data_IF_811144894834
#
_entry.id   IF_811144894834
#
_cell.length_a   1.000
_cell.length_b   1.000
_cell.length_c   1.000
_cell.angle_alpha   90.00
_cell.angle_beta   90.00
_cell.angle_gamma   90.00
#
_symmetry.space_group_name_H-M   'P 1'
#
loop_
_entity.id
_entity.type
_entity.pdbx_description
1 polymer ?
#
# COMPACT_ATOMS: atom_id res chain seq x y z
N UNK A 1 -8.05 -24.39 -5.24
CA UNK A 1 -9.20 -23.79 -5.96
C UNK A 1 -8.66 -24.90 -7.43
N UNK A 2 -9.88 -25.12 -7.81
CA UNK A 2 -9.63 -26.07 -9.61
C UNK A 2 -10.79 -25.46 -10.34
N UNK A 3 -10.05 -25.78 -11.92
CA UNK A 3 -10.86 -25.63 -12.92
C UNK A 3 -10.69 -26.93 -13.79
N UNK A 4 -12.01 -27.65 -14.17
CA UNK A 4 -11.81 -28.65 -14.73
C UNK A 4 -11.31 -29.59 -14.64
N UNK A 5 -11.60 -29.49 -13.01
CA UNK A 5 -10.71 -30.99 -12.22
C UNK A 5 -9.19 -30.98 -11.75
N UNK A 6 -8.67 -30.15 -12.27
CA UNK A 6 -7.00 -29.53 -11.59
C UNK A 6 -6.85 -28.23 -11.22
N UNK A 7 -5.48 -28.40 -10.58
CA UNK A 7 -5.50 -26.95 -9.77
C UNK A 7 -5.60 -25.76 -11.07
N UNK A 8 -6.15 -24.61 -10.55
CA UNK A 8 -5.99 -23.32 -11.17
C UNK A 8 -4.59 -22.99 -11.32
N UNK A 9 -4.12 -22.21 -12.57
CA UNK A 9 -2.81 -22.65 -12.86
C UNK A 9 -2.57 -20.56 -12.92
N UNK A 10 -2.00 -19.97 -12.42
CA UNK A 10 -2.00 -18.55 -12.26
C UNK A 10 -0.72 -17.68 -12.63
N UNK A 11 -0.69 -17.10 -13.61
CA UNK A 11 1.11 -16.58 -13.70
C UNK A 11 1.16 -14.88 -13.30
N UNK A 12 1.80 -14.35 -12.15
CA UNK A 12 1.64 -13.42 -11.37
C UNK A 12 2.85 -12.88 -12.21
N UNK A 13 2.62 -11.31 -12.41
CA UNK A 13 3.78 -10.79 -13.36
C UNK A 13 3.83 -8.99 -11.91
N UNK A 14 5.19 -9.16 -11.76
CA UNK A 14 5.34 -7.99 -10.61
C UNK A 14 6.84 -7.24 -11.29
N UNK A 15 6.73 -6.43 -11.21
CA UNK A 15 8.34 -5.04 -11.46
C UNK A 15 9.28 -6.19 -10.47
N UNK A 16 8.88 -5.58 -8.72
CA UNK A 16 9.47 -5.98 -7.85
C UNK A 16 9.44 -6.51 -6.79
N UNK A 17 8.99 -7.82 -6.55
CA UNK A 17 7.89 -9.22 -5.93
C UNK A 17 8.52 -9.09 -4.44
N UNK A 18 9.71 -9.04 -4.61
CA UNK A 18 10.57 -9.25 -3.16
C UNK A 18 11.52 -8.23 -3.05
N UNK A 19 11.50 -7.26 -4.09
CA UNK A 19 13.55 -6.38 -4.20
C UNK A 19 13.19 -5.53 -3.21
N UNK A 20 11.90 -4.60 -3.10
CA UNK A 20 11.24 -3.93 -1.96
C UNK A 20 9.94 -4.35 -1.30
N UNK A 21 10.50 -3.27 0.32
CA UNK A 21 9.86 -3.95 1.09
C UNK A 21 8.85 -2.39 1.50
N UNK A 22 7.22 -3.05 0.65
CA UNK A 22 6.59 -2.29 0.17
C UNK A 22 5.17 -3.06 0.72
N UNK A 23 3.69 -2.20 1.18
CA UNK A 23 2.86 -2.21 0.90
C UNK A 23 2.24 -3.37 -0.33
N UNK A 24 2.35 -3.30 -1.18
CA UNK A 24 1.89 -3.49 -2.52
C UNK A 24 2.56 -5.14 -2.75
N UNK A 25 4.05 -5.27 -2.37
CA UNK A 25 4.84 -6.39 -2.22
C UNK A 25 4.05 -8.12 -1.12
N UNK A 26 4.02 -6.92 0.04
CA UNK A 26 3.60 -7.52 0.63
C UNK A 26 2.58 -8.08 0.39
N UNK A 27 1.35 -7.56 0.38
CA UNK A 27 -0.14 -8.23 -0.05
C UNK A 27 0.22 -8.86 -1.27
N UNK A 28 0.44 -9.04 -2.00
CA UNK A 28 1.27 -10.16 -3.24
C UNK A 28 1.47 -11.18 -2.85
N UNK A 29 2.83 -11.10 -1.87
CA UNK A 29 2.84 -12.24 -1.32
C UNK A 29 1.93 -12.97 -0.32
N UNK A 30 1.45 -11.94 0.27
CA UNK A 30 -0.17 -12.72 1.20
C UNK A 30 -1.00 -13.14 0.27
N UNK A 31 -1.20 -12.90 -1.15
CA UNK A 31 -2.34 -13.49 -1.78
C UNK A 31 -1.52 -14.65 -2.25
N UNK A 32 -0.27 -14.76 -2.82
CA UNK A 32 0.23 -16.10 -3.39
C UNK A 32 0.19 -17.26 -1.96
N UNK A 33 0.22 -16.65 -1.08
CA UNK A 33 0.42 -17.79 -0.11
C UNK A 33 -0.97 -18.33 0.31
N UNK A 34 -1.89 -17.31 0.19
CA UNK A 34 -3.29 -17.77 0.53
C UNK A 34 -4.07 -19.29 -0.55
N UNK A 35 -3.47 -18.13 -1.86
CA UNK A 35 -3.33 -19.35 -3.27
C UNK A 35 -3.06 -20.53 -2.85
N UNK A 36 -1.84 -20.44 -3.20
CA UNK A 36 -0.86 -21.86 -2.89
C UNK A 36 -1.72 -22.66 -1.72
N UNK A 37 -2.31 -22.21 -0.71
CA UNK A 37 -2.88 -23.24 0.73
C UNK A 37 -3.95 -23.36 0.20
N UNK A 38 -4.74 -22.83 -0.76
CA UNK A 38 -5.98 -23.99 -1.43
C UNK A 38 -5.58 -24.22 -2.51
N UNK A 39 -4.34 -25.05 -2.92
CA UNK A 39 -4.05 -26.24 -3.81
C UNK A 39 -4.41 -25.01 -5.32
N UNK A 40 -4.19 -23.61 -5.64
CA UNK A 40 -3.63 -23.13 -6.70
C UNK A 40 -2.50 -23.30 -7.57
N UNK A 41 -2.19 -23.66 -8.34
CA UNK A 41 -0.31 -23.08 -8.94
C UNK A 41 0.01 -21.92 -9.16
N UNK A 42 1.15 -21.44 -8.85
CA UNK A 42 1.16 -19.88 -9.25
C UNK A 42 2.78 -19.62 -9.24
N UNK A 43 2.68 -18.72 -10.31
CA UNK A 43 4.24 -18.93 -11.01
C UNK A 43 4.37 -17.51 -11.21
N UNK A 44 5.45 -16.99 -10.09
CA UNK A 44 5.88 -15.32 -10.52
C UNK A 44 6.76 -14.89 -11.19
N UNK A 45 6.26 -14.25 -12.27
CA UNK A 45 7.76 -13.57 -13.10
C UNK A 45 7.55 -12.28 -12.68
N UNK A 46 9.32 -12.21 -11.92
CA UNK A 46 9.87 -10.78 -11.87
C UNK A 46 11.45 -10.76 -11.78
N UNK A 47 11.85 -9.38 -12.19
CA UNK A 47 13.20 -9.49 -11.86
C UNK A 47 13.28 -9.61 -10.63
N UNK A 48 14.59 -10.17 -10.10
CA UNK A 48 15.18 -10.62 -8.72
C UNK A 48 16.59 -9.95 -8.15
N UNK A 49 16.78 -9.63 -6.87
CA UNK A 49 17.75 -9.00 -6.66
C UNK A 49 18.99 -9.58 -5.72
N UNK A 50 20.21 -9.98 -5.85
CA UNK A 50 20.64 -10.23 -5.05
C UNK A 50 20.70 -10.67 -3.57
N UNK A 51 19.93 -9.20 -3.15
CA UNK A 51 19.65 -9.69 -1.55
C UNK A 51 18.23 -8.97 -1.81
N UNK A 52 17.30 -9.80 -1.40
CA UNK A 52 15.81 -9.71 -1.04
C UNK A 52 15.43 -8.97 0.10
N UNK A 53 14.35 -8.11 -0.10
CA UNK A 53 14.46 -7.38 1.41
C UNK A 53 13.31 -8.37 1.89
N UNK A 54 12.55 -9.23 1.70
CA UNK A 54 11.99 -10.72 2.56
C UNK A 54 12.19 -12.12 1.81
N UNK A 55 11.86 -12.67 2.53
CA UNK A 55 11.47 -14.07 1.71
C UNK A 55 10.73 -13.99 0.71
N UNK A 56 10.39 -15.03 -0.14
CA UNK A 56 9.27 -14.65 -1.75
C UNK A 56 8.76 -15.94 -0.96
N UNK A 57 7.67 -15.90 -1.13
CA UNK A 57 6.69 -17.13 -1.36
C UNK A 57 6.47 -17.13 -3.00
N UNK A 58 6.24 -18.53 -3.33
CA UNK A 58 6.21 -19.19 -4.72
C UNK A 58 7.36 -19.64 -4.99
N UNK A 59 6.79 -19.67 -6.45
CA UNK A 59 7.87 -19.96 -7.74
C UNK A 59 8.28 -19.11 -8.03
N UNK A 60 9.44 -18.36 -8.22
CA UNK A 60 9.69 -16.68 -9.15
C UNK A 60 10.51 -17.24 -9.97
N UNK A 61 10.32 -17.03 -11.47
CA UNK A 61 11.08 -16.82 -12.88
C UNK A 61 11.97 -15.96 -12.52
N UNK A 62 13.27 -15.64 -12.71
CA UNK A 62 13.82 -14.18 -12.76
C UNK A 62 13.64 -14.07 -14.05
N UNK A 63 12.60 -12.59 -14.01
CA UNK A 63 13.05 -11.73 -15.57
C UNK A 63 14.34 -10.97 -15.48
N UNK A 64 14.93 -11.11 -16.69
CA UNK A 64 16.45 -9.95 -17.03
C UNK A 64 15.62 -8.93 -17.07
N UNK A 65 16.68 -8.31 -16.29
CA UNK A 65 15.98 -6.77 -16.02
C UNK A 65 17.48 -5.57 -15.63
N UNK A 66 17.52 -4.22 -15.55
CA UNK A 66 18.73 -3.82 -15.52
C UNK A 66 18.22 -2.52 -14.01
N UNK A 67 19.47 -2.38 -13.36
CA UNK A 67 19.19 -1.13 -12.25
C UNK A 67 18.65 -0.07 -12.74
N UNK A 68 17.43 0.96 -11.77
CA UNK A 68 16.75 1.90 -12.13
C UNK A 68 18.12 3.05 -11.45
N UNK A 69 19.04 3.67 -12.16
CA UNK A 69 20.00 5.00 -12.04
C UNK A 69 19.43 5.53 -10.61
N UNK A 70 20.22 5.77 -9.95
CA UNK A 70 20.08 6.30 -8.23
C UNK A 70 19.11 5.73 -7.41
N UNK A 71 18.40 4.26 -8.25
CA UNK A 71 17.43 3.87 -6.89
C UNK A 71 17.64 1.88 -7.03
N UNK A 72 18.91 1.45 -7.13
CA UNK A 72 19.63 0.72 -7.48
C UNK A 72 18.21 -0.81 -6.69
N UNK A 73 17.62 -0.59 -5.55
CA UNK A 73 16.76 -1.33 -5.45
C UNK A 73 15.41 -1.68 -6.36
N UNK A 74 15.14 -0.67 -7.08
CA UNK A 74 14.49 -0.96 -8.05
C UNK A 74 14.72 -1.28 -9.62
N UNK A 75 14.49 -2.48 -10.03
CA UNK A 75 14.85 -2.73 -11.23
C UNK A 75 13.86 -2.75 -12.30
N UNK A 76 14.01 -2.45 -13.75
CA UNK A 76 13.39 -2.27 -15.00
C UNK A 76 13.45 -3.68 -15.58
N UNK A 77 12.33 -4.17 -15.95
CA UNK A 77 12.73 -5.51 -16.83
C UNK A 77 12.23 -4.86 -18.27
N UNK A 78 12.50 -5.36 -19.27
CA UNK A 78 12.64 -4.82 -20.15
C UNK A 78 11.69 -5.70 -21.23
N UNK A 79 10.29 -5.78 -21.27
CA UNK A 79 9.75 -6.60 -21.60
C UNK A 79 9.94 -7.85 -21.48
N UNK A 80 9.26 -8.94 -21.93
CA UNK A 80 8.86 -10.93 -22.03
C UNK A 80 9.95 -10.83 -23.21
N UNK A 81 11.25 -11.68 -22.87
CA UNK A 81 11.89 -12.71 -23.25
C UNK A 81 11.40 -13.87 -23.62
N UNK A 82 12.15 -14.28 -25.03
CA UNK A 82 11.69 -15.25 -25.53
C UNK A 82 11.92 -16.82 -24.29
N UNK A 83 13.03 -17.17 -23.64
CA UNK A 83 12.69 -17.53 -22.66
C UNK A 83 11.41 -18.03 -21.83
N UNK A 84 11.24 -16.78 -21.08
CA UNK A 84 10.33 -16.14 -20.81
C UNK A 84 8.64 -16.85 -21.18
N UNK A 85 8.92 -16.04 -22.48
CA UNK A 85 7.14 -16.89 -22.92
C UNK A 85 7.57 -18.35 -23.16
N UNK A 86 8.34 -19.04 -23.54
CA UNK A 86 8.40 -20.21 -23.45
C UNK A 86 8.36 -20.84 -22.12
N UNK A 87 8.30 -20.38 -21.10
CA UNK A 87 8.11 -21.05 -19.72
C UNK A 87 7.18 -20.79 -19.45
N UNK A 88 6.44 -19.49 -19.54
CA UNK A 88 4.71 -19.46 -19.78
C UNK A 88 3.92 -19.89 -20.14
N UNK A 89 4.01 -20.56 -21.70
CA UNK A 89 3.66 -21.27 -22.36
C UNK A 89 3.72 -22.29 -22.06
N UNK A 90 4.37 -23.25 -21.61
CA UNK A 90 5.06 -24.59 -21.26
C UNK A 90 3.97 -24.71 -19.62
N UNK A 91 3.87 -23.75 -18.57
CA UNK A 91 2.89 -23.25 -17.45
C UNK A 91 1.80 -23.33 -17.62
N UNK A 92 1.28 -23.01 -18.95
CA UNK A 92 -0.13 -22.76 -19.44
C UNK A 92 -1.07 -22.17 -18.13
N UNK A 93 -0.94 -20.98 -18.20
CA UNK A 93 -1.60 -20.35 -16.74
C UNK A 93 -3.13 -20.14 -17.36
N UNK A 94 -4.30 -20.38 -16.71
CA UNK A 94 -5.45 -20.07 -16.91
C UNK A 94 -5.80 -18.63 -16.65
N UNK A 95 -4.73 -17.99 -15.76
CA UNK A 95 -4.96 -16.29 -15.48
C UNK A 95 -3.30 -16.16 -15.78
N UNK A 96 -3.89 -14.32 -16.16
CA UNK A 96 -2.54 -13.74 -16.18
C UNK A 96 -2.99 -12.36 -15.20
N UNK A 97 -2.33 -12.73 -13.76
CA UNK A 97 -2.38 -11.54 -12.95
C UNK A 97 -0.95 -10.48 -12.98
N UNK A 98 -1.78 -9.30 -13.35
CA UNK A 98 -0.35 -8.02 -13.52
C UNK A 98 -0.51 -7.00 -12.30
N UNK A 99 0.76 -6.80 -11.93
CA UNK A 99 0.64 -6.50 -10.09
C UNK A 99 1.26 -4.50 -10.54
N UNK A 100 1.41 -3.97 -12.06
CA UNK A 100 1.69 -2.84 -12.48
C UNK A 100 1.57 -2.66 -13.50
N UNK A 101 1.48 -1.47 -14.09
CA UNK A 101 1.38 -1.53 -15.87
C UNK A 101 2.45 -0.76 -16.13
N UNK A 102 3.66 -1.34 -15.70
CA UNK A 102 5.56 -1.48 -16.12
C UNK A 102 5.82 -2.29 -17.32
N UNK A 103 6.77 -1.91 -17.99
CA UNK A 103 6.88 -3.18 -19.26
C UNK A 103 7.13 -4.34 -19.48
N UNK A 104 6.90 -4.82 -18.54
CA UNK A 104 7.02 -6.25 -18.40
C UNK A 104 5.06 -6.85 -18.10
N UNK A 105 4.48 -5.91 -17.36
CA UNK A 105 3.14 -6.30 -17.08
C UNK A 105 2.28 -5.67 -18.83
N UNK A 106 2.90 -4.66 -19.49
CA UNK A 106 2.65 -4.63 -20.42
C UNK A 106 2.39 -5.31 -21.33
N UNK A 107 3.99 -5.97 -21.73
CA UNK A 107 4.28 -7.14 -22.64
C UNK A 107 3.68 -8.53 -22.23
N UNK A 108 3.42 -8.70 -21.02
CA UNK A 108 2.71 -9.55 -20.91
C UNK A 108 1.27 -9.78 -21.06
N UNK A 109 0.34 -8.93 -20.72
CA UNK A 109 -0.53 -8.86 -20.91
C UNK A 109 -0.99 -8.67 -22.55
N UNK A 110 0.42 -7.98 -23.55
CA UNK A 110 0.17 -8.47 -25.22
C UNK A 110 0.05 -9.80 -25.30
N UNK A 111 0.91 -10.28 -24.63
CA UNK A 111 0.77 -11.97 -24.64
C UNK A 111 -0.19 -12.33 -24.37
N UNK A 112 -0.80 -12.18 -23.41
CA UNK A 112 -1.44 -13.05 -22.86
C UNK A 112 -3.24 -13.00 -23.52
N UNK A 113 -3.04 -11.55 -23.97
CA UNK A 113 -4.35 -11.41 -25.02
C UNK A 113 -4.59 -12.36 -26.42
N UNK A 114 -3.34 -12.41 -26.80
CA UNK A 114 -2.54 -13.00 -28.36
C UNK A 114 -2.77 -14.24 -28.19
N UNK A 115 -2.72 -15.03 -26.92
CA UNK A 115 -2.64 -16.65 -26.40
C UNK A 115 -4.45 -16.88 -26.06
N UNK A 116 -5.21 -15.71 -26.05
CA UNK A 116 -6.66 -15.70 -25.54
C UNK A 116 -6.77 -16.46 -23.99
N UNK A 117 -5.70 -15.84 -23.09
CA UNK A 117 -5.70 -15.79 -21.47
C UNK A 117 -6.25 -14.90 -21.43
N UNK A 118 -7.03 -14.65 -20.04
CA UNK A 118 -7.67 -13.47 -19.33
C UNK A 118 -6.98 -13.21 -18.77
N UNK A 119 -6.74 -11.61 -18.59
CA UNK A 119 -5.64 -11.09 -17.65
C UNK A 119 -6.56 -10.12 -16.77
N UNK A 120 -6.46 -10.17 -15.44
CA UNK A 120 -6.49 -9.29 -14.33
C UNK A 120 -5.50 -8.16 -13.68
N UNK A 121 -5.87 -7.43 -13.34
CA UNK A 121 -4.69 -6.10 -13.31
C UNK A 121 -5.03 -5.96 -11.60
N UNK A 122 -3.96 -5.65 -11.17
CA UNK A 122 -4.24 -4.75 -9.44
C UNK A 122 -3.94 -3.34 -9.83
N UNK A 123 -4.59 -2.49 -8.84
CA UNK A 123 -4.03 -1.32 -8.28
C UNK A 123 -3.51 -1.42 -7.63
N UNK A 124 -2.45 -1.03 -7.30
CA UNK A 124 -1.02 -0.44 -5.99
C UNK A 124 -0.88 0.58 -5.93
N UNK A 125 -0.74 1.46 -7.15
CA UNK A 125 -0.27 2.67 -6.63
C UNK A 125 -0.84 3.46 -7.91
N UNK A 126 -1.12 5.02 -7.78
CA UNK A 126 -1.35 6.13 -8.37
C UNK A 126 0.02 6.36 -8.89
N UNK A 127 0.53 5.74 -10.27
CA UNK A 127 1.63 6.33 -10.62
C UNK A 127 2.03 7.54 -11.48
N UNK A 128 0.52 7.94 -12.17
CA UNK A 128 0.36 9.59 -12.50
C UNK A 128 0.19 10.94 -11.71
N UNK A 129 0.11 10.63 -10.56
CA UNK A 129 0.44 11.60 -9.47
C UNK A 129 1.94 11.69 -9.17
N UNK A 130 2.60 10.68 -9.34
CA UNK A 130 4.36 10.69 -8.81
C UNK A 130 4.90 11.57 -9.50
N UNK A 131 4.58 12.11 -10.88
CA UNK A 131 5.19 12.53 -11.71
C UNK A 131 5.44 13.94 -11.23
N UNK A 132 4.14 14.69 -10.64
CA UNK A 132 4.37 15.93 -9.79
C UNK A 132 5.63 16.83 -9.29
N UNK A 133 5.57 15.66 -8.11
CA UNK A 133 6.62 15.77 -7.03
C UNK A 133 8.35 15.54 -7.81
N UNK A 134 7.98 14.83 -8.88
CA UNK A 134 10.13 14.77 -9.43
C UNK A 134 9.96 15.76 -11.37
N UNK A 135 9.25 16.73 -10.87
CA UNK A 135 9.13 17.70 -12.00
C UNK A 135 8.79 17.38 -13.42
N UNK A 136 7.68 16.56 -13.45
CA UNK A 136 7.14 15.71 -14.69
C UNK A 136 6.43 15.88 -15.25
N UNK A 137 5.73 17.04 -14.80
CA UNK A 137 3.75 17.22 -14.63
C UNK A 137 3.68 17.45 -15.90
N UNK A 138 4.04 17.54 -16.80
CA UNK A 138 4.48 18.07 -18.64
C UNK A 138 3.96 16.35 -19.17
N UNK A 139 4.37 15.27 -18.46
CA UNK A 139 4.12 13.94 -18.71
C UNK A 139 2.79 13.20 -18.33
N UNK A 140 1.88 13.71 -17.14
CA UNK A 140 0.78 13.51 -17.09
C UNK A 140 -0.17 13.20 -18.00
N UNK A 141 -0.56 14.11 -19.14
CA UNK A 141 -1.26 13.32 -19.55
C UNK A 141 -1.25 12.46 -20.90
N UNK A 142 0.75 12.23 -21.29
CA UNK A 142 0.66 10.82 -21.67
C UNK A 142 0.91 9.28 -20.97
N UNK A 143 1.05 9.41 -19.78
CA UNK A 143 0.84 8.78 -18.63
C UNK A 143 -0.31 7.77 -18.56
N UNK A 144 -1.52 9.22 -18.30
CA UNK A 144 -2.98 9.00 -17.89
C UNK A 144 -3.59 7.95 -19.42
N UNK A 145 -3.27 8.53 -20.69
CA UNK A 145 -3.68 7.85 -21.65
C UNK A 145 -3.00 6.65 -21.92
N UNK A 146 -1.45 5.70 -21.60
CA UNK A 146 -1.27 4.85 -21.10
C UNK A 146 -1.89 4.12 -20.64
N UNK A 147 -2.23 4.43 -18.74
CA UNK A 147 -3.22 3.71 -18.27
C UNK A 147 -4.35 3.40 -18.82
N UNK A 148 -5.09 4.50 -19.30
CA UNK A 148 -6.09 4.27 -19.62
C UNK A 148 -6.15 2.97 -20.65
N UNK A 149 -5.48 2.79 -21.42
CA UNK A 149 -5.19 1.72 -22.36
C UNK A 149 -4.59 0.68 -22.27
N UNK A 150 -3.88 0.53 -20.67
CA UNK A 150 -3.24 -0.52 -19.92
C UNK A 150 -4.77 -0.99 -19.58
N UNK A 151 -5.33 -0.50 -18.13
CA UNK A 151 -6.49 -1.02 -18.04
C UNK A 151 -7.76 -1.47 -18.70
N UNK A 152 -8.05 -0.62 -19.70
CA UNK A 152 -9.69 -0.60 -20.64
C UNK A 152 -8.67 -2.22 -20.95
N UNK A 153 -7.59 -2.51 -21.76
CA UNK A 153 -6.86 -3.96 -22.14
C UNK A 153 -7.63 -4.85 -21.25
N UNK A 154 -7.29 -5.31 -19.59
CA UNK A 154 -7.74 -5.89 -18.66
C UNK A 154 -9.09 -6.51 -19.14
N UNK A 155 -9.12 -7.84 -18.20
CA UNK A 155 -10.95 -8.32 -18.36
C UNK A 155 -11.02 -8.16 -17.03
N UNK A 156 -10.49 -7.87 -15.81
CA UNK A 156 -10.82 -7.74 -15.07
C UNK A 156 -9.71 -6.74 -14.14
N UNK A 157 -10.35 -5.31 -13.07
CA UNK A 157 -9.46 -4.74 -12.08
C UNK A 157 -9.41 -4.89 -10.54
N UNK A 158 -8.67 -5.43 -9.91
CA UNK A 158 -8.86 -5.00 -8.80
C UNK A 158 -8.43 -3.88 -8.03
N UNK A 159 -9.23 -3.48 -7.81
CA UNK A 159 -8.89 -1.57 -6.85
C UNK A 159 -8.91 -1.84 -5.43
N UNK A 160 -8.18 -0.81 -5.07
CA UNK A 160 -7.83 -0.87 -3.49
C UNK A 160 -8.97 0.05 -2.48
N UNK A 161 -10.02 0.41 -2.67
CA UNK A 161 -10.29 0.74 -2.00
C UNK A 161 -11.97 1.16 -2.77
N UNK A 162 -13.23 1.57 -2.23
CA UNK A 162 -14.72 1.55 -2.59
C UNK A 162 -14.62 3.10 -3.64
N UNK A 163 -13.61 3.79 -3.20
CA UNK A 163 -14.04 5.22 -4.32
C UNK A 163 -12.86 4.97 -5.42
N UNK A 164 -12.08 4.45 -5.45
CA UNK A 164 -11.36 4.03 -6.72
C UNK A 164 -11.95 3.07 -7.77
N UNK A 165 -12.62 1.79 -6.74
CA UNK A 165 -13.75 1.10 -7.89
C UNK A 165 -14.13 2.15 -8.57
N UNK A 166 -15.54 2.71 -7.91
CA UNK A 166 -16.42 3.64 -8.50
C UNK A 166 -15.69 4.77 -9.80
N UNK A 167 -14.60 4.88 -9.46
CA UNK A 167 -13.99 5.51 -10.46
C UNK A 167 -13.66 4.96 -11.39
N UNK A 168 -13.01 3.76 -11.40
CA UNK A 168 -12.59 2.91 -12.29
C UNK A 168 -13.91 2.02 -13.12
N UNK A 169 -14.85 1.87 -12.20
CA UNK A 169 -16.35 1.65 -12.90
C UNK A 169 -16.72 1.92 -13.95
N UNK A 170 -16.72 3.49 -13.62
CA UNK A 170 -17.31 4.91 -14.58
C UNK A 170 -16.79 4.56 -15.83
N UNK A 171 -15.13 4.43 -15.68
CA UNK A 171 -14.36 4.01 -16.95
C UNK A 171 -14.12 3.23 -17.85
N UNK A 172 -14.22 1.92 -16.75
CA UNK A 172 -14.04 0.21 -17.62
C UNK A 172 -14.69 -0.03 -17.59
N UNK A 173 -16.39 0.11 -16.82
CA UNK A 173 -17.76 -0.64 -16.73
C UNK A 173 -17.50 -1.37 -15.58
N UNK A 174 -18.58 -1.30 -14.48
CA UNK A 174 -18.47 -1.86 -12.61
C UNK A 174 -18.35 -3.56 -13.00
N UNK A 175 -19.01 -4.15 -13.90
CA UNK A 175 -19.02 -5.83 -14.05
C UNK A 175 -17.59 -6.09 -13.86
N UNK A 176 -16.25 -5.41 -14.68
CA UNK A 176 -15.08 -5.68 -14.71
C UNK A 176 -14.12 -5.15 -13.28
N UNK A 177 -14.78 -4.48 -12.19
CA UNK A 177 -14.21 -4.08 -10.84
C UNK A 177 -14.80 -5.02 -10.06
N UNK A 178 -13.53 -5.43 -8.93
CA UNK A 178 -13.81 -5.81 -7.71
C UNK A 178 -12.97 -4.99 -7.15
N UNK A 179 -12.94 -5.12 -5.50
CA UNK A 179 -12.71 -4.85 -4.28
C UNK A 179 -11.24 -5.32 -4.00
N UNK A 180 -9.78 -5.61 -3.87
CA UNK A 180 -9.31 -5.67 -3.33
C UNK A 180 -8.18 -5.23 -2.20
N UNK A 181 -8.90 -4.88 -1.28
CA UNK A 181 -8.46 -4.32 0.03
C UNK A 181 -7.38 -4.03 0.42
N UNK A 182 -7.25 -4.09 1.92
CA UNK A 182 -5.99 -4.33 2.78
C UNK A 182 -6.51 -5.25 3.39
N UNK A 183 -5.76 -6.16 4.59
CA UNK A 183 -6.53 -6.46 5.61
C UNK A 183 -5.15 -5.77 6.69
N UNK A 184 -5.11 -6.47 7.91
CA UNK A 184 -3.98 -5.51 9.18
C UNK A 184 -3.82 -7.10 10.16
N UNK A 185 -2.73 -6.91 9.91
CA UNK A 185 -2.01 -7.98 11.09
C UNK A 185 -2.08 -7.31 12.42
N UNK A 186 -3.08 -8.06 12.99
CA UNK A 186 -3.41 -7.88 14.56
C UNK A 186 -2.63 -8.46 15.37
N UNK A 187 -1.95 -9.57 14.99
CA UNK A 187 -0.45 -9.96 16.23
C UNK A 187 0.42 -9.06 16.28
N UNK A 188 0.95 -8.55 15.16
CA UNK A 188 1.55 -7.18 15.34
C UNK A 188 1.20 -5.68 15.30
N UNK A 189 -0.06 -5.36 14.83
CA UNK A 189 -0.83 -4.21 15.44
C UNK A 189 -1.92 -4.47 16.30
N UNK A 190 -1.87 -3.62 17.83
CA UNK A 190 -2.94 -3.83 18.76
C UNK A 190 -2.14 -3.10 19.72
N UNK A 191 -3.35 -2.46 20.46
CA UNK A 191 -3.27 -1.70 21.65
C UNK A 191 -2.43 -1.92 22.71
N UNK A 192 -2.77 -3.60 22.78
CA UNK A 192 -2.47 -4.21 24.29
C UNK A 192 -0.30 -4.44 23.83
N UNK A 193 0.32 -3.65 22.75
CA UNK A 193 1.21 -3.45 22.83
C UNK A 193 1.97 -2.21 22.75
N UNK A 194 1.27 -1.18 23.65
CA UNK A 194 1.65 -0.58 24.34
C UNK A 194 2.47 -0.54 25.42
N UNK A 195 3.36 -0.06 25.24
CA UNK A 195 4.70 -0.17 26.90
C UNK A 195 5.09 0.87 27.07
N UNK A 196 4.87 1.01 28.16
CA UNK A 196 5.30 2.51 29.39
C UNK A 196 6.61 2.42 29.52
N UNK A 197 7.45 1.19 29.45
CA UNK A 197 9.02 1.38 29.67
C UNK A 197 9.30 2.02 28.65
N UNK A 198 9.18 1.23 27.64
CA UNK A 198 9.65 1.61 26.32
C UNK A 198 9.72 3.07 26.12
N UNK A 199 8.28 3.71 26.89
CA UNK A 199 8.21 5.66 26.35
C UNK A 199 9.06 6.22 27.16
N UNK A 200 9.54 5.22 28.69
CA UNK A 200 10.39 5.92 29.54
C UNK A 200 11.86 5.59 28.95
N UNK A 201 12.17 4.90 28.27
CA UNK A 201 13.23 4.74 27.75
C UNK A 201 13.75 5.53 26.80
N UNK A 202 12.64 5.99 26.01
CA UNK A 202 12.73 7.28 25.05
C UNK A 202 12.90 8.39 25.56
N UNK A 203 12.52 8.48 27.07
CA UNK A 203 12.50 10.04 27.97
C UNK A 203 11.31 10.90 27.69
N UNK A 204 9.96 10.10 27.31
CA UNK A 204 8.46 10.44 27.22
C UNK A 204 7.88 10.56 29.10
N UNK A 205 7.81 11.66 29.28
CA UNK A 205 7.16 12.14 30.71
C UNK A 205 5.51 10.96 30.42
N UNK A 206 5.00 10.34 31.50
CA UNK A 206 3.68 9.48 31.14
C UNK A 206 2.39 10.56 30.74
N UNK A 207 2.23 11.74 30.87
CA UNK A 207 1.42 12.63 30.27
C UNK A 207 1.60 13.12 28.91
N UNK A 208 2.91 13.23 28.05
CA UNK A 208 3.08 13.38 27.54
C UNK A 208 3.00 12.84 25.64
N UNK A 209 1.81 13.66 25.28
CA UNK A 209 1.24 13.20 23.60
C UNK A 209 2.72 12.74 23.07
N UNK A 210 2.66 11.83 22.14
CA UNK A 210 3.35 11.37 21.67
C UNK A 210 3.05 11.50 20.10
N UNK A 211 3.25 12.42 19.55
CA UNK A 211 3.08 12.51 17.41
C UNK A 211 3.60 11.42 17.20
N UNK A 212 3.39 10.88 15.86
CA UNK A 212 3.98 9.46 15.43
C UNK A 212 4.11 9.58 13.80
N UNK A 213 4.84 9.39 13.25
CA UNK A 213 5.06 9.31 11.93
C UNK A 213 5.67 7.99 11.72
N UNK A 214 5.50 7.16 10.67
CA UNK A 214 5.97 5.90 10.46
C UNK A 214 5.77 5.28 8.99
N UNK A 215 7.02 5.11 8.02
CA UNK A 215 6.68 4.23 6.86
C UNK A 215 8.04 4.99 5.99
N UNK A 216 8.36 4.82 4.67
CA UNK A 216 9.03 5.51 4.48
C UNK A 216 9.48 7.23 4.76
N UNK A 217 11.05 7.39 4.77
CA UNK A 217 11.05 8.90 4.99
C UNK A 217 11.75 9.58 3.41
N UNK A 218 10.69 9.69 2.46
CA UNK A 218 10.80 10.19 1.30
C UNK A 218 9.76 11.17 1.20
N UNK A 219 10.15 12.23 0.22
CA UNK A 219 9.25 13.74 -0.03
C UNK A 219 7.94 13.55 0.15
N UNK A 220 7.53 12.32 -1.13
CA UNK A 220 6.09 12.31 -1.30
C UNK A 220 4.99 11.99 -0.02
N UNK A 221 5.72 11.79 0.87
CA UNK A 221 4.99 11.55 1.92
C UNK A 221 4.49 12.28 3.00
N UNK A 222 4.85 13.64 2.39
CA UNK A 222 3.89 14.93 3.35
C UNK A 222 5.21 14.96 4.44
N UNK A 223 6.77 15.14 4.78
CA UNK A 223 7.80 14.99 5.94
C UNK A 223 7.28 16.68 6.16
N UNK A 224 7.54 17.16 5.38
CA UNK A 224 7.34 18.68 5.53
C UNK A 224 6.21 19.13 5.64
N UNK A 225 4.87 18.97 5.69
CA UNK A 225 4.00 18.83 6.58
C UNK A 225 3.80 18.41 7.68
N UNK A 226 4.24 17.20 7.87
CA UNK A 226 4.33 16.54 8.75
C UNK A 226 5.44 17.48 10.11
N UNK A 227 6.24 18.18 9.30
CA UNK A 227 7.42 18.81 9.95
C UNK A 227 6.82 20.44 10.52
N UNK A 228 5.83 21.25 9.24
CA UNK A 228 5.31 21.97 9.74
C UNK A 228 4.11 22.26 10.82
N UNK A 229 3.37 21.07 11.01
CA UNK A 229 2.51 21.13 11.89
C UNK A 229 3.24 20.68 13.10
N UNK A 230 3.93 19.65 13.54
CA UNK A 230 5.08 19.78 14.56
C UNK A 230 6.15 21.26 15.46
N UNK A 231 6.08 22.02 14.28
CA UNK A 231 6.89 23.30 14.53
C UNK A 231 5.90 23.98 14.84
N UNK A 232 3.96 24.15 14.22
CA UNK A 232 3.34 24.82 14.89
C UNK A 232 2.86 24.61 16.49
N UNK A 233 2.63 23.69 16.49
CA UNK A 233 2.32 22.77 17.77
C UNK A 233 3.17 23.37 18.66
N UNK A 234 4.36 23.49 18.48
CA UNK A 234 5.95 24.01 19.10
C UNK A 234 5.25 25.57 19.72
N UNK A 235 5.22 26.09 18.64
CA UNK A 235 5.39 27.55 19.00
C UNK A 235 3.99 27.71 19.43
N UNK A 236 2.76 26.94 19.48
CA UNK A 236 1.64 27.72 20.29
C UNK A 236 2.05 27.25 21.87
N UNK A 237 3.57 26.76 22.14
CA UNK A 237 3.79 26.31 23.56
C UNK A 237 3.58 24.98 24.45
N UNK A 238 3.45 24.03 23.42
CA UNK A 238 2.94 23.04 23.16
C UNK A 238 4.00 21.67 22.73
N UNK A 239 5.39 21.44 23.75
CA UNK A 239 6.63 21.21 23.98
C UNK A 239 6.53 19.52 22.96
N UNK A 240 5.95 19.35 21.97
CA UNK A 240 5.95 17.99 21.49
C UNK A 240 6.85 17.59 20.94
N UNK A 241 7.23 16.22 20.91
CA UNK A 241 8.05 15.14 20.35
C UNK A 241 7.98 14.73 19.70
N UNK A 242 8.23 14.50 18.53
CA UNK A 242 7.60 12.82 17.57
C UNK A 242 8.63 12.01 17.88
N UNK A 243 7.84 11.04 17.22
CA UNK A 243 8.47 9.64 17.38
C UNK A 243 8.36 9.19 15.96
N UNK A 244 9.74 8.73 14.80
CA UNK A 244 9.75 8.72 13.94
C UNK A 244 10.39 7.54 13.43
N UNK A 245 9.30 7.00 12.94
CA UNK A 245 9.93 5.76 12.91
C UNK A 245 9.73 4.69 11.12
N UNK A 246 10.88 4.36 10.64
CA UNK A 246 11.26 4.38 8.91
C UNK A 246 12.87 4.92 8.59
N UNK A 247 12.98 4.80 7.37
CA UNK A 247 14.35 4.87 6.47
C UNK A 247 14.19 5.62 5.47
N UNK A 248 14.56 6.64 5.24
CA UNK A 248 14.94 6.82 3.80
C UNK A 248 15.54 7.88 3.38
N UNK A 249 15.94 8.76 2.21
CA UNK A 249 16.66 9.70 1.46
C UNK A 249 16.33 11.06 2.41
N UNK A 250 14.88 11.29 3.05
CA UNK A 250 14.90 12.70 3.90
C UNK A 250 15.14 12.70 5.25
N UNK A 251 15.32 11.32 5.65
CA UNK A 251 16.15 11.31 7.13
C UNK A 251 17.13 12.92 7.82
N UNK A 252 17.79 12.43 7.12
CA UNK A 252 18.59 13.68 7.64
C UNK A 252 18.11 15.17 7.33
N UNK A 253 17.44 15.30 6.30
CA UNK A 253 17.16 16.32 6.01
C UNK A 253 15.39 16.78 7.61
N UNK A 254 15.11 15.65 7.73
CA UNK A 254 13.87 15.73 8.57
C UNK A 254 15.02 15.63 10.23
N UNK A 255 15.79 14.94 10.40
CA UNK A 255 16.53 15.36 11.49
C UNK A 255 16.83 16.69 12.01
N UNK A 256 17.57 17.03 11.27
CA UNK A 256 17.59 18.66 11.40
C UNK A 256 17.36 19.84 11.70
N UNK A 257 16.00 19.27 11.33
CA UNK A 257 14.73 20.27 11.08
C UNK A 257 14.11 20.32 12.39
N UNK A 258 14.12 18.72 12.67
CA UNK A 258 12.98 18.05 14.37
C UNK A 258 14.48 17.38 15.25
N UNK A 259 15.47 18.43 15.74
CA UNK A 259 16.59 17.90 16.51
C UNK A 259 15.94 17.13 17.36
N UNK A 260 14.53 17.10 18.52
CA UNK A 260 13.86 16.69 19.59
C UNK A 260 12.85 15.85 19.16
N UNK A 261 13.11 15.06 17.62
CA UNK A 261 12.70 14.01 17.58
C UNK A 261 13.68 12.69 17.57
N UNK A 262 12.45 11.52 18.08
CA UNK A 262 13.25 10.03 17.89
C UNK A 262 13.30 9.42 16.74
N UNK A 263 14.26 8.96 16.44
CA UNK A 263 14.29 8.46 14.98
C UNK A 263 14.56 6.80 15.76
N UNK A 264 13.65 5.97 15.17
CA UNK A 264 14.44 4.53 15.40
C UNK A 264 14.57 4.24 14.43
N UNK A 265 14.69 4.29 13.41
CA UNK A 265 15.01 3.69 11.92
C UNK A 265 14.13 2.73 11.57
N UNK A 266 14.40 1.68 11.11
CA UNK A 266 13.40 1.00 10.42
C UNK A 266 12.80 -0.03 11.18
N UNK A 267 11.75 -0.45 11.98
CA UNK A 267 11.25 -1.55 12.63
C UNK A 267 10.11 -2.22 11.57
N UNK A 268 10.15 -3.60 12.11
CA UNK A 268 8.97 -4.99 11.79
C UNK A 268 8.41 -5.57 12.97
N UNK A 269 7.31 -5.88 12.04
CA UNK A 269 6.16 -6.95 12.97
C UNK A 269 5.68 -6.16 14.03
N UNK A 270 6.18 -6.99 15.15
CA UNK A 270 5.72 -7.29 16.37
C UNK A 270 6.15 -6.00 17.40
N UNK A 271 7.60 -5.54 17.18
CA UNK A 271 8.53 -4.00 17.21
C UNK A 271 8.22 -2.91 16.77
N UNK A 272 7.99 -2.98 15.17
CA UNK A 272 7.33 -1.60 14.58
C UNK A 272 5.67 -1.94 15.72
N UNK A 273 5.18 -3.00 15.90
CA UNK A 273 3.46 -3.02 16.72
C UNK A 273 3.64 -2.20 17.87
N UNK A 274 4.42 -2.42 18.32
CA UNK A 274 4.98 -1.97 20.41
C UNK A 274 5.52 -0.35 19.86
N UNK A 275 6.22 -0.04 19.24
CA UNK A 275 6.55 1.36 18.77
C UNK A 275 5.53 2.13 18.04
N UNK A 276 4.72 1.83 17.46
CA UNK A 276 3.47 2.56 16.96
C UNK A 276 2.17 2.33 17.84
N UNK A 277 2.27 1.33 18.93
CA UNK A 277 0.86 1.33 19.92
C UNK A 277 1.44 1.73 21.16
N UNK A 278 2.77 2.73 21.68
CA UNK A 278 3.10 2.98 22.18
C UNK A 278 3.06 4.98 21.90
N UNK A 279 2.79 4.82 20.93
CA UNK A 279 2.53 6.75 20.22
C UNK A 279 0.80 6.86 21.05
N UNK A 280 0.23 8.51 20.22
CA UNK A 280 -1.05 8.75 20.80
C UNK A 280 -1.37 9.25 19.97
N UNK A 281 -1.11 9.71 18.61
CA UNK A 281 -1.25 10.31 17.49
C UNK A 281 -0.54 10.11 16.24
N UNK A 282 -1.40 9.31 14.99
CA UNK A 282 -0.94 8.96 14.17
C UNK A 282 -0.95 10.72 13.44
N UNK A 283 0.21 11.41 12.80
CA UNK A 283 -0.01 12.50 11.91
C UNK A 283 0.89 11.52 10.49
N UNK A 284 -0.41 11.71 9.13
CA UNK A 284 -0.31 10.96 8.04
C UNK A 284 -0.35 11.54 6.83
N UNK A 285 0.30 12.82 6.50
CA UNK A 285 0.08 13.60 5.71
C UNK A 285 0.12 13.47 4.04
N UNK A 286 0.28 11.92 3.76
CA UNK A 286 0.85 11.50 2.55
C UNK A 286 -0.65 11.36 1.70
N UNK A 287 -0.34 11.92 0.33
CA UNK A 287 -1.52 12.48 -0.46
C UNK A 287 -1.64 11.15 -1.59
N UNK A 288 -0.66 10.50 -1.63
CA UNK A 288 -0.30 9.83 -2.51
C UNK A 288 -0.66 7.84 -2.63
N UNK A 289 -1.32 8.07 -1.37
CA UNK A 289 -1.41 6.38 -1.08
C UNK A 289 -2.43 6.61 -2.05
N UNK A 290 -2.37 4.25 -2.58
CA UNK A 290 -3.35 3.69 -3.02
C UNK A 290 -4.62 3.08 -2.14
N UNK A 291 -4.15 2.98 -0.67
CA UNK A 291 -4.60 2.30 0.34
C UNK A 291 -4.95 3.22 1.84
N UNK A 292 -3.38 3.10 2.30
CA UNK A 292 -3.18 4.12 3.38
C UNK A 292 -2.91 3.19 4.82
N UNK A 293 -2.18 1.73 3.92
CA UNK A 293 -1.76 0.91 5.16
C UNK A 293 -1.43 1.37 6.48
N UNK A 294 -0.63 2.43 6.40
CA UNK A 294 0.21 3.23 7.92
C UNK A 294 -1.49 3.75 8.48
N UNK A 295 -2.00 4.38 8.14
CA UNK A 295 -3.87 4.82 8.67
C UNK A 295 -4.22 3.36 9.48
N UNK A 296 -4.17 2.27 8.79
CA UNK A 296 -5.12 0.94 8.91
C UNK A 296 -4.24 0.25 10.25
N UNK A 297 -2.70 0.69 10.27
CA UNK A 297 -1.80 -0.16 11.21
C UNK A 297 -2.01 0.78 12.49
N UNK A 298 -2.06 1.76 11.97
CA UNK A 298 -2.35 3.01 13.36
C UNK A 298 -3.71 2.75 14.02
N UNK A 299 -4.83 2.68 13.52
CA UNK A 299 -6.20 2.49 13.50
C UNK A 299 -6.18 1.17 14.30
N UNK A 300 -5.52 0.06 13.83
CA UNK A 300 -5.28 -1.54 14.61
C UNK A 300 -4.63 -1.46 15.76
N UNK A 301 -3.69 -0.26 16.15
CA UNK A 301 -3.11 -0.16 17.42
C UNK A 301 -3.73 1.24 18.37
N UNK A 302 -4.58 0.82 17.97
CA UNK A 302 -5.53 2.29 19.22
C UNK A 302 -5.02 3.48 18.90
N UNK A 303 -4.20 4.18 17.67
CA UNK A 303 -4.16 5.28 17.96
C UNK A 303 -5.50 6.79 17.19
N UNK A 304 -5.28 7.72 17.92
CA UNK A 304 -6.27 8.85 17.30
C UNK A 304 -5.40 8.88 16.17
N UNK A 305 -6.10 9.21 14.76
CA UNK A 305 -5.66 9.46 13.40
C UNK A 305 -5.55 10.67 13.20
N UNK A 306 -4.77 11.83 12.33
CA UNK A 306 -4.71 12.96 11.82
C UNK A 306 -4.32 12.45 10.70
N UNK A 307 -5.06 12.35 9.38
CA UNK A 307 -4.53 12.07 8.16
C UNK A 307 -5.33 13.34 6.78
N UNK A 308 -4.48 13.49 5.53
CA UNK A 308 -4.92 13.98 4.70
C UNK A 308 -6.45 13.24 4.50
N UNK A 309 -7.51 14.65 3.98
CA UNK A 309 -8.87 14.36 3.43
C UNK A 309 -8.59 14.15 1.76
N UNK A 310 -8.14 12.24 1.56
CA UNK A 310 -8.14 11.69 0.12
C UNK A 310 -8.60 10.59 0.23
N UNK A 311 -9.07 10.06 -1.41
CA UNK A 311 -9.66 8.78 -1.09
C UNK A 311 -9.73 7.25 -0.45
N UNK A 312 -8.08 7.85 -0.13
CA UNK A 312 -7.63 6.86 0.41
C UNK A 312 -7.80 6.60 2.03
N UNK A 313 -7.64 7.71 2.86
CA UNK A 313 -7.77 7.83 3.74
C UNK A 313 -9.71 7.83 4.10
N UNK A 314 -10.37 9.06 3.34
CA UNK A 314 -11.65 9.00 3.74
C UNK A 314 -12.32 7.25 3.21
N UNK A 315 -11.96 6.49 3.11
CA UNK A 315 -12.51 4.93 2.78
C UNK A 315 -11.75 4.24 3.72
N UNK A 316 -11.44 4.52 4.86
CA UNK A 316 -10.57 3.85 6.27
C UNK A 316 -11.01 4.94 7.48
N UNK A 317 -11.20 6.25 7.04
CA UNK A 317 -11.47 6.85 7.97
C UNK A 317 -12.96 8.04 8.50
N UNK A 318 -13.56 7.60 9.39
CA UNK A 318 -14.69 8.48 9.51
C UNK A 318 -14.67 9.25 10.31
N UNK A 319 -14.46 10.72 9.53
CA UNK A 319 -13.98 11.83 10.51
C UNK A 319 -14.94 12.19 11.26
N UNK A 320 -14.00 12.62 12.74
CA UNK A 320 -14.96 12.85 13.88
C UNK A 320 -15.13 11.33 14.75
N UNK A 321 -15.15 10.49 13.96
CA UNK A 321 -15.61 9.01 14.79
C UNK A 321 -14.09 7.98 15.00
N UNK A 322 -13.83 7.54 14.37
CA UNK A 322 -12.44 6.99 13.75
C UNK A 322 -10.90 7.62 13.74
N UNK A 323 -11.30 8.91 13.43
CA UNK A 323 -9.84 9.88 13.67
C UNK A 323 -10.56 11.14 12.94
N UNK A 324 -9.24 12.28 12.29
CA UNK A 324 -9.61 13.29 11.87
C UNK A 324 -9.12 13.30 10.35
N UNK A 325 -9.80 14.00 9.92
CA UNK A 325 -9.53 14.39 7.84
C UNK A 325 -9.17 15.58 7.98
N UNK A 326 -8.22 16.30 7.55
CA UNK A 326 -7.70 17.19 7.32
C UNK A 326 -7.27 18.06 6.18
N UNK A 327 -7.42 18.82 5.33
CA UNK A 327 -7.09 19.95 4.04
C UNK A 327 -5.64 19.40 4.06
N UNK A 328 -5.72 18.46 2.39
CA UNK A 328 -4.41 18.04 2.71
C UNK A 328 -3.46 19.29 2.69
N UNK A 329 -2.19 19.38 2.34
CA UNK A 329 -0.92 20.29 2.55
C UNK A 329 -1.21 21.18 3.31
N UNK A 330 -1.77 21.16 4.15
CA UNK A 330 -2.07 22.27 5.50
C UNK A 330 -1.33 21.96 6.29
N UNK A 331 0.17 22.56 6.99
CA UNK A 331 0.43 21.92 8.01
C UNK A 331 -0.42 22.66 9.03
N UNK A 332 -1.05 23.79 8.93
CA UNK A 332 -1.53 24.32 9.73
C UNK A 332 -3.04 23.89 10.60
N UNK A 333 -3.86 22.98 9.45
CA UNK A 333 -4.77 22.08 10.00
C UNK A 333 -4.35 21.34 10.70
N UNK A 334 -3.17 20.17 10.46
CA UNK A 334 -2.37 19.07 10.99
C UNK A 334 -1.73 19.90 12.40
N UNK A 335 -1.68 21.01 12.29
CA UNK A 335 -1.26 21.16 13.99
C UNK A 335 -2.67 21.64 14.82
N UNK A 336 -3.62 22.36 14.24
CA UNK A 336 -4.82 22.83 14.60
C UNK A 336 -5.64 21.15 15.49
N UNK A 337 -5.39 19.94 14.58
CA UNK A 337 -6.00 18.86 14.69
C UNK A 337 -5.69 18.22 16.09
N UNK A 338 -3.84 17.92 15.85
CA UNK A 338 -3.02 18.06 17.04
C UNK A 338 -3.01 18.63 18.08
N UNK A 339 -3.57 19.86 18.22
CA UNK A 339 -3.38 20.74 19.18
C UNK A 339 -4.88 20.25 20.11
N UNK A 340 -5.68 20.12 19.55
CA UNK A 340 -7.31 19.59 19.82
C UNK A 340 -7.26 18.35 20.59
N UNK A 341 -6.35 17.64 20.17
CA UNK A 341 -6.30 15.97 20.26
C UNK A 341 -5.26 16.04 21.84
N UNK A 342 -4.64 17.16 21.87
CA UNK A 342 -3.27 17.52 23.11
C UNK A 342 -4.29 17.95 24.15
N UNK A 343 -5.27 18.90 23.67
CA UNK A 343 -5.88 19.66 24.55
C UNK A 343 -6.97 18.62 25.26
N UNK A 344 -7.44 17.62 24.59
CA UNK A 344 -8.63 16.97 24.77
C UNK A 344 -8.15 14.99 25.06
N UNK A 345 -7.65 14.84 26.31
CA UNK A 345 -7.33 13.27 25.97
C UNK A 345 -8.04 12.27 26.01
N UNK A 346 -9.64 12.43 26.50
CA UNK A 346 -10.57 11.99 26.28
C UNK A 346 -11.33 11.57 25.12
N UNK A 347 -11.42 12.51 24.16
CA UNK A 347 -11.25 12.56 22.69
C UNK A 347 -10.81 11.67 21.86
N UNK A 348 -9.41 12.16 22.29
CA UNK A 348 -8.27 11.03 21.56
C UNK A 348 -8.44 9.83 22.02
N UNK A 349 -8.75 9.39 22.69
CA UNK A 349 -9.00 8.26 23.29
C UNK A 349 -9.88 7.38 22.59
N UNK A 350 -11.54 8.50 22.51
CA UNK A 350 -12.24 8.19 22.50
C UNK A 350 -12.14 7.24 20.75
N UNK A 351 -11.65 8.10 19.63
CA UNK A 351 -11.15 8.12 18.41
C UNK A 351 -10.09 6.96 18.46
N UNK A 352 -9.21 6.86 19.07
CA UNK A 352 -8.32 5.20 18.99
C UNK A 352 -8.96 4.30 19.26
N UNK A 353 -10.13 4.26 20.40
CA UNK A 353 -10.39 3.21 20.49
C UNK A 353 -11.84 2.52 19.45
N UNK A 354 -12.39 3.65 19.34
CA UNK A 354 -13.06 3.29 17.85
C UNK A 354 -12.48 3.19 16.45
N UNK A 355 -10.99 3.93 16.46
CA UNK A 355 -10.32 3.15 15.14
C UNK A 355 -10.00 1.94 15.45
N UNK A 356 -9.58 0.97 16.57
CA UNK A 356 -9.14 -0.16 16.48
C UNK A 356 -10.38 -1.22 16.53
N UNK A 357 -11.24 -0.51 16.73
CA UNK A 357 -12.58 -1.19 16.61
C UNK A 357 -12.94 -1.61 15.06
N UNK A 358 -13.15 -0.36 14.34
CA UNK A 358 -12.74 -0.59 12.89
C UNK A 358 -12.23 -1.06 12.10
N UNK A 359 -11.03 -1.48 12.48
CA UNK A 359 -9.70 -2.15 11.87
C UNK A 359 -9.83 -3.21 11.92
N UNK A 360 -10.98 -4.09 12.88
CA UNK A 360 -11.58 -5.56 13.32
C UNK A 360 -11.91 -6.31 11.79
N UNK A 361 -12.71 -5.18 11.04
CA UNK A 361 -13.05 -5.20 9.72
C UNK A 361 -12.47 -5.52 8.52
N UNK A 362 -10.95 -5.25 8.48
CA UNK A 362 -9.79 -5.25 7.42
C UNK A 362 -9.20 -6.47 7.51
N UNK A 363 -9.54 -7.93 7.77
CA UNK A 363 -9.39 -8.88 7.64
C UNK A 363 -8.52 -9.21 6.76
N UNK A 364 -7.35 -10.02 6.58
CA UNK A 364 -6.74 -10.48 5.40
C UNK A 364 -7.33 -11.57 4.03
N UNK A 365 -8.21 -12.33 5.42
CA UNK A 365 -8.76 -13.84 5.18
C UNK A 365 -9.76 -13.08 3.84
N UNK A 366 -10.43 -12.23 4.47
CA UNK A 366 -11.75 -11.83 3.87
C UNK A 366 -11.20 -10.50 2.48
N UNK A 367 -10.18 -10.23 2.09
CA UNK A 367 -9.98 -9.02 1.15
C UNK A 367 -9.02 -9.96 0.09
N UNK A 368 -8.81 -11.35 0.64
CA UNK A 368 -7.45 -11.86 -0.50
C UNK A 368 -8.73 -13.51 -0.97
N UNK A 369 -10.01 -13.88 -0.39
CA UNK A 369 -11.45 -13.96 -1.10
C UNK A 369 -11.98 -13.36 -1.71
N UNK A 370 -11.86 -12.13 -2.10
CA UNK A 370 -12.57 -11.15 -2.65
C UNK A 370 -11.87 -10.93 -4.34
N UNK A 371 -10.44 -11.16 -4.18
CA UNK A 371 -9.26 -11.56 -5.35
C UNK A 371 -9.78 -12.82 -6.34
N UNK A 372 -9.82 -13.55 -5.27
CA UNK A 372 -10.30 -15.26 -6.29
C UNK A 372 -11.84 -14.89 -6.51
N UNK A 373 -12.51 -14.62 -5.81
CA UNK A 373 -14.17 -13.77 -6.76
C UNK A 373 -13.84 -13.14 -7.97
N UNK A 374 -13.14 -12.57 -7.63
CA UNK A 374 -12.23 -11.39 -9.06
C UNK A 374 -11.86 -12.72 -9.88
N UNK A 375 -11.00 -13.43 -9.81
CA UNK A 375 -10.70 -14.53 -10.88
C UNK A 375 -11.87 -15.18 -11.49
N UNK A 376 -12.68 -15.38 -10.35
CA UNK A 376 -13.75 -16.37 -10.82
C UNK A 376 -14.85 -16.06 -11.77
N UNK A 377 -15.02 -14.70 -11.56
CA UNK A 377 -15.77 -13.69 -12.74
C UNK A 377 -15.03 -13.40 -13.96
N UNK A 378 -13.96 -13.45 -14.02
CA UNK A 378 -13.22 -13.23 -14.91
C UNK A 378 -13.14 -14.32 -15.91
N UNK A 379 -13.31 -16.06 -15.05
CA UNK A 379 -12.81 -17.32 -16.00
C UNK A 379 -14.25 -17.54 -16.40
N UNK A 380 -15.42 -17.33 -15.57
CA UNK A 380 -16.64 -17.12 -16.25
C UNK A 380 -17.36 -16.34 -17.11
N UNK A 381 -16.41 -14.92 -17.81
CA UNK A 381 -17.22 -14.53 -18.76
C UNK A 381 -16.40 -14.69 -20.14
N UNK A 382 -15.31 -15.28 -19.79
CA UNK A 382 -14.19 -16.08 -21.00
C UNK A 382 -15.22 -17.67 -21.64
N UNK A 383 -15.63 -17.53 -20.50
CA UNK A 383 -16.52 -18.95 -21.35
C UNK A 383 -18.04 -18.64 -21.99
N UNK A 384 -18.58 -17.54 -21.69
CA UNK A 384 -19.59 -17.17 -22.25
C UNK A 384 -20.12 -16.10 -23.67
N UNK A 385 -18.18 -16.30 -23.78
CA UNK A 385 -17.95 -15.51 -25.39
C UNK A 385 -18.72 -14.18 -25.51
N UNK A 386 -19.08 -13.29 -24.19
CA UNK A 386 -19.03 -11.92 -24.02
C UNK A 386 -17.71 -10.96 -23.90
N UNK A 387 -16.72 -11.89 -24.25
CA UNK A 387 -15.24 -10.79 -24.32
C UNK A 387 -14.90 -10.29 -25.81
N UNK A 388 -15.63 -8.69 -25.79
CA UNK A 388 -15.05 -8.12 -26.57
C UNK A 388 -15.13 -8.76 -28.12
N UNK A 389 -16.18 -8.09 -28.55
CA UNK A 389 -16.55 -7.65 -30.26
C UNK A 389 -15.41 -6.41 -30.68
#
# INVERSE_FOLDING_TARGET
>A
MQIAGRPLRISLFSGNYNGVRDGANRALNRLVDYLLARGAQVRIYSPTTPKTSFPCVGDVVPVPSVAIPGRGEYRLALGLPRAIRRDLAAFAPDIVHLSAPDWLGRSAQRHARRSGIPVVASLHTRFETYLSYYGLAMLRGPMERYLDRFYDDCDHILAPTPPIAEEFAGRYGGDRISIWSRGVDRAAFHPDLRDESFRRSLGYMPQEVVPLFFGRLVLEKGLDIFMDAILRARAAGHPVRPLIVGEGPARDWLAQRLPNAYFLGHLEGRRLGRAVASADVLINPSITEAFGNVNLEAMASGLAIISADVPSASSLIDTGRTGLLVPPLSGEAYAAALLDLIADPARRRALGRAASLAANACRWEETLAQVVRGYDKCLQRDKTGTGRE
#
